data_IF_784681704800
#
_entry.id   IF_784681704800
#
_cell.length_a   1.000
_cell.length_b   1.000
_cell.length_c   1.000
_cell.angle_alpha   90.00
_cell.angle_beta   90.00
_cell.angle_gamma   90.00
#
_symmetry.space_group_name_H-M   'P 1'
#
loop_
_entity.id
_entity.type
_entity.pdbx_description
1 polymer ?
#
# COMPACT_ATOMS: atom_id res chain seq x y z
N UNK A 1 23.51 2.82 10.14
CA UNK A 1 23.33 1.62 8.76
C UNK A 1 22.20 1.80 8.18
N UNK A 2 22.07 2.16 6.76
CA UNK A 2 20.68 2.69 6.08
C UNK A 2 20.42 3.93 6.28
N UNK A 3 21.44 5.32 6.91
CA UNK A 3 20.78 6.27 7.53
C UNK A 3 19.85 6.91 6.32
N UNK A 4 19.79 6.86 5.16
CA UNK A 4 19.40 7.67 3.84
C UNK A 4 18.04 6.91 4.09
N UNK A 5 18.50 5.50 4.31
CA UNK A 5 16.83 4.73 4.11
C UNK A 5 15.72 5.00 5.05
N UNK A 6 16.55 5.31 6.47
CA UNK A 6 15.75 5.51 7.54
C UNK A 6 15.05 7.00 7.58
N UNK A 7 15.94 7.40 7.08
CA UNK A 7 15.36 8.96 6.86
C UNK A 7 14.36 9.03 5.76
N UNK A 8 14.37 8.50 4.90
CA UNK A 8 13.26 8.38 3.49
C UNK A 8 12.16 7.56 4.51
N UNK A 9 12.05 6.84 5.01
CA UNK A 9 11.13 5.65 5.94
C UNK A 9 10.49 6.88 6.75
N UNK A 10 11.44 7.22 7.95
CA UNK A 10 10.87 8.24 9.14
C UNK A 10 10.10 9.70 8.58
N UNK A 11 10.11 10.61 7.02
CA UNK A 11 9.86 11.29 6.22
C UNK A 11 8.28 10.67 5.62
N UNK A 12 8.57 9.63 5.16
CA UNK A 12 7.41 8.74 4.37
C UNK A 12 6.47 8.70 5.51
N UNK A 13 6.47 8.21 6.71
CA UNK A 13 5.77 7.79 7.89
C UNK A 13 5.34 9.25 8.42
N UNK A 14 5.84 10.29 8.69
CA UNK A 14 5.32 12.08 8.92
C UNK A 14 4.71 12.48 7.79
N UNK A 15 4.51 11.71 6.75
CA UNK A 15 3.21 12.38 5.39
C UNK A 15 2.50 11.66 5.94
N UNK A 16 1.53 10.47 6.21
CA UNK A 16 0.77 10.05 6.87
C UNK A 16 -0.08 10.55 7.69
N UNK A 17 0.07 10.95 9.05
CA UNK A 17 -0.53 12.23 9.19
C UNK A 17 -0.92 14.00 8.51
N UNK A 18 0.12 13.96 7.91
CA UNK A 18 -0.01 15.28 7.29
C UNK A 18 -1.08 15.17 5.84
N UNK A 19 -1.19 13.89 5.01
CA UNK A 19 -2.32 13.79 3.90
C UNK A 19 -3.79 13.11 4.87
N UNK A 20 -3.53 12.90 5.91
CA UNK A 20 -4.82 12.75 7.30
C UNK A 20 -5.23 11.41 6.49
N UNK A 21 -4.38 10.27 6.11
CA UNK A 21 -4.33 9.22 6.71
C UNK A 21 -4.37 8.11 6.99
N UNK A 22 -4.00 8.65 8.27
CA UNK A 22 -4.03 7.72 9.98
C UNK A 22 -4.86 8.95 10.97
N UNK A 23 -5.04 7.89 12.26
CA UNK A 23 -5.63 8.56 13.17
C UNK A 23 -4.47 7.95 14.36
N UNK A 24 -4.05 8.87 15.67
CA UNK A 24 -3.10 7.92 16.73
C UNK A 24 -2.00 7.32 15.51
N UNK A 25 -1.79 6.29 15.94
CA UNK A 25 -0.51 5.47 15.78
C UNK A 25 -0.95 4.76 14.74
N UNK A 26 -2.03 4.84 14.28
CA UNK A 26 -2.50 3.85 13.33
C UNK A 26 -1.91 3.91 11.48
N UNK A 27 -1.20 2.76 11.49
CA UNK A 27 -0.87 2.73 10.25
C UNK A 27 0.95 2.76 10.66
N UNK A 28 1.62 2.65 9.33
CA UNK A 28 3.39 2.50 9.09
C UNK A 28 3.65 2.63 7.72
N UNK A 29 4.76 3.05 7.41
CA UNK A 29 5.45 2.43 6.18
C UNK A 29 6.43 2.26 6.21
N UNK A 30 7.20 1.25 5.10
CA UNK A 30 8.73 0.62 5.02
C UNK A 30 9.45 0.94 3.92
N UNK A 31 10.50 0.75 3.88
CA UNK A 31 11.25 0.93 2.60
C UNK A 31 12.43 0.22 2.75
N UNK A 32 12.76 -0.75 1.60
CA UNK A 32 13.65 -1.51 1.38
C UNK A 32 14.96 -1.44 0.21
N UNK A 33 15.71 -1.64 1.17
CA UNK A 33 17.33 -1.79 0.41
C UNK A 33 17.42 -3.37 -0.98
N UNK A 34 17.21 -3.33 -1.82
CA UNK A 34 17.04 -4.38 -2.57
C UNK A 34 18.80 -4.94 -2.46
N UNK A 35 19.63 -4.06 -2.34
CA UNK A 35 21.37 -4.53 -2.77
C UNK A 35 21.48 -5.38 -1.20
N UNK A 36 20.95 -4.57 -0.25
CA UNK A 36 21.46 -5.26 1.50
C UNK A 36 20.40 -6.27 1.72
N UNK A 37 19.29 -6.37 0.79
CA UNK A 37 18.33 -7.21 1.60
C UNK A 37 17.43 -6.78 2.78
N UNK A 38 18.05 -5.57 3.22
CA UNK A 38 17.29 -5.55 4.40
C UNK A 38 16.26 -4.00 4.54
N UNK A 39 15.68 -3.88 4.85
CA UNK A 39 14.36 -2.90 5.32
C UNK A 39 13.94 -2.51 6.68
N UNK A 40 13.41 -0.95 6.25
CA UNK A 40 13.27 0.18 7.51
C UNK A 40 11.86 0.01 7.46
N UNK A 41 11.69 0.07 8.36
CA UNK A 41 9.74 0.12 8.93
C UNK A 41 9.40 1.09 10.33
N UNK A 42 8.47 1.48 10.41
CA UNK A 42 7.74 2.34 11.64
C UNK A 42 8.26 1.42 13.09
N UNK A 43 8.63 2.02 14.24
CA UNK A 43 8.35 1.53 15.64
C UNK A 43 7.02 0.94 15.90
N UNK A 44 6.37 0.00 16.37
CA UNK A 44 4.97 -0.10 16.85
C UNK A 44 4.92 0.75 18.07
N UNK A 45 3.78 1.67 18.30
CA UNK A 45 3.19 2.37 18.93
C UNK A 45 3.80 3.54 19.19
N UNK A 46 4.61 4.26 18.66
CA UNK A 46 5.11 5.40 18.92
C UNK A 46 4.42 6.48 18.00
N UNK A 47 4.22 7.55 18.93
CA UNK A 47 3.27 8.83 18.24
C UNK A 47 4.10 9.44 17.07
N UNK A 48 3.47 9.93 15.98
CA UNK A 48 4.15 10.29 15.38
C UNK A 48 4.85 11.92 15.44
N UNK A 49 4.25 12.46 16.12
CA UNK A 49 4.72 13.75 16.90
C UNK A 49 6.40 13.44 17.74
N UNK A 50 6.42 12.33 18.40
CA UNK A 50 7.74 12.08 19.25
C UNK A 50 8.68 11.27 18.60
N UNK A 51 7.92 10.63 16.76
CA UNK A 51 8.93 9.87 16.17
C UNK A 51 9.87 10.66 15.63
N UNK A 52 11.81 9.88 15.77
CA UNK A 52 12.71 10.21 14.74
C UNK A 52 13.16 9.08 13.74
N UNK A 53 14.25 9.85 13.22
CA UNK A 53 14.66 8.78 12.09
C UNK A 53 15.45 7.68 12.60
N UNK A 54 15.81 7.92 13.99
CA UNK A 54 16.73 7.02 14.77
C UNK A 54 16.44 6.16 15.36
N UNK A 55 14.68 6.34 15.18
CA UNK A 55 13.67 5.42 15.98
C UNK A 55 13.68 4.00 14.80
N UNK A 56 13.41 4.10 13.85
CA UNK A 56 13.43 3.40 12.64
C UNK A 56 14.21 2.18 12.86
N UNK A 57 13.14 0.60 12.91
CA UNK A 57 13.81 -0.43 12.60
C UNK A 57 14.04 -0.98 11.67
N UNK A 58 15.21 -1.39 11.94
CA UNK A 58 16.18 -2.36 10.78
C UNK A 58 16.06 -3.70 10.55
N UNK A 59 15.20 -4.36 9.96
CA UNK A 59 14.66 -5.93 9.59
C UNK A 59 15.63 -6.63 8.35
N UNK A 60 15.85 -7.80 8.56
CA UNK A 60 15.89 -8.35 7.27
C UNK A 60 15.01 -9.56 6.67
N UNK A 61 15.39 -9.81 5.06
CA UNK A 61 14.04 -10.50 4.71
C UNK A 61 13.74 -11.82 5.59
N UNK A 62 14.69 -12.52 6.44
CA UNK A 62 14.61 -13.99 7.33
C UNK A 62 13.67 -13.01 8.29
N UNK A 63 13.20 -12.03 8.90
CA UNK A 63 12.37 -11.18 10.11
C UNK A 63 13.34 -11.33 11.02
N UNK A 64 14.46 -11.33 11.04
CA UNK A 64 15.42 -10.75 12.19
C UNK A 64 15.70 -9.10 12.56
N UNK A 65 15.45 -8.89 13.53
CA UNK A 65 15.74 -7.67 13.83
C UNK A 65 16.99 -7.49 13.94
N UNK A 66 17.52 -6.36 13.02
CA UNK A 66 19.11 -5.91 12.99
C UNK A 66 19.26 -4.88 13.57
N UNK A 67 18.84 -3.42 13.51
CA UNK A 67 19.08 -2.59 14.31
C UNK A 67 17.66 -1.75 14.90
N UNK A 68 18.18 -0.95 15.89
CA UNK A 68 16.87 -0.40 16.39
C UNK A 68 16.63 -0.78 17.74
N UNK A 69 16.66 0.19 18.56
CA UNK A 69 15.99 -0.33 20.01
C UNK A 69 14.16 -0.52 20.26
N UNK A 70 13.49 0.14 20.10
CA UNK A 70 12.13 -0.49 19.49
C UNK A 70 12.11 -1.92 19.00
N UNK A 71 10.47 -2.17 19.13
CA UNK A 71 10.25 -3.15 18.49
C UNK A 71 9.40 -2.77 17.02
N UNK A 72 9.69 -3.51 16.10
CA UNK A 72 8.82 -3.09 14.77
C UNK A 72 7.41 -2.65 15.13
N UNK A 73 6.40 -2.56 14.01
CA UNK A 73 5.26 -2.43 13.47
C UNK A 73 4.81 -3.96 13.66
N UNK A 74 3.68 -3.87 14.58
CA UNK A 74 3.14 -5.89 14.39
C UNK A 74 2.64 -5.83 13.00
N UNK A 75 2.49 -4.87 11.86
CA UNK A 75 2.78 -5.43 10.38
C UNK A 75 4.06 -5.77 9.53
N UNK A 76 4.74 -5.78 10.39
CA UNK A 76 6.49 -6.46 9.76
C UNK A 76 6.20 -7.48 9.06
N UNK A 77 5.48 -8.33 9.59
CA UNK A 77 5.41 -9.54 8.96
C UNK A 77 4.43 -9.48 7.46
N UNK A 78 3.25 -8.87 7.57
CA UNK A 78 2.94 -8.66 6.47
C UNK A 78 3.88 -7.81 5.22
N UNK A 79 4.83 -6.86 5.46
CA UNK A 79 5.39 -6.48 4.78
C UNK A 79 6.33 -7.23 3.94
N UNK A 80 6.89 -7.85 4.89
CA UNK A 80 8.12 -8.90 4.81
C UNK A 80 7.45 -10.28 3.75
N UNK A 81 6.07 -10.59 4.10
CA UNK A 81 5.56 -11.45 3.11
C UNK A 81 5.43 -10.92 1.33
N UNK A 82 5.34 -9.39 1.55
CA UNK A 82 4.93 -8.51 0.36
C UNK A 82 6.22 -8.64 -0.72
N UNK A 83 7.39 -8.39 0.32
CA UNK A 83 8.57 -7.90 0.05
C UNK A 83 9.65 -8.89 -0.73
N UNK A 84 9.53 -10.31 0.02
CA UNK A 84 9.63 -11.62 -0.48
C UNK A 84 8.90 -11.91 -1.82
N UNK A 85 7.83 -11.79 -1.90
CA UNK A 85 6.77 -11.95 -3.05
C UNK A 85 6.97 -10.80 -4.62
N UNK A 86 7.21 -9.66 -4.27
CA UNK A 86 7.15 -8.64 -5.25
C UNK A 86 8.64 -8.05 -5.36
N UNK A 87 9.27 -8.61 -5.99
CA UNK A 87 10.96 -7.98 -5.53
C UNK A 87 10.95 -6.56 -6.38
N UNK A 88 9.64 -6.44 -7.32
CA UNK A 88 10.05 -4.82 -7.77
C UNK A 88 9.25 -3.57 -6.75
N UNK A 89 8.77 -3.71 -5.83
CA UNK A 89 8.36 -2.87 -4.51
C UNK A 89 9.62 -2.85 -3.99
N UNK A 90 9.64 -0.91 -3.69
CA UNK A 90 10.40 -0.74 -2.95
C UNK A 90 9.87 -0.18 -1.22
N UNK A 91 8.76 0.29 -1.30
CA UNK A 91 7.95 0.53 -0.44
C UNK A 91 6.93 -0.13 -0.05
N UNK A 92 6.41 -0.02 1.34
CA UNK A 92 4.81 -0.34 1.59
C UNK A 92 3.90 0.46 2.80
N UNK A 93 3.47 0.82 2.19
CA UNK A 93 2.25 1.13 3.21
C UNK A 93 1.04 0.69 3.90
N UNK A 94 0.39 0.84 5.16
CA UNK A 94 -0.18 0.00 5.76
C UNK A 94 -1.48 1.64 6.49
N UNK A 95 -2.40 1.36 6.26
CA UNK A 95 -3.56 2.29 7.15
C UNK A 95 -4.71 1.93 7.16
N UNK A 96 -5.52 2.84 8.38
CA UNK A 96 -6.73 2.75 8.30
C UNK A 96 -7.68 4.13 8.08
N UNK A 97 -7.01 4.13 6.53
CA UNK A 97 -7.55 5.16 6.06
C UNK A 97 -9.30 5.40 5.90
N UNK A 98 -10.21 6.57 5.81
CA UNK A 98 -11.47 6.01 6.10
C UNK A 98 -12.40 5.48 5.09
N UNK A 99 -11.87 6.17 3.39
CA UNK A 99 -12.72 5.84 2.58
C UNK A 99 -12.22 4.17 2.35
N UNK A 100 -11.19 3.88 2.17
CA UNK A 100 -10.43 2.56 1.56
C UNK A 100 -10.46 1.87 2.24
N UNK A 101 -10.28 1.94 3.80
CA UNK A 101 -11.22 1.16 4.90
C UNK A 101 -12.35 0.65 5.19
N UNK A 102 -13.32 1.22 4.61
CA UNK A 102 -15.06 1.35 4.50
C UNK A 102 -15.08 0.30 3.44
N UNK A 103 -14.57 0.49 2.43
CA UNK A 103 -14.33 -0.42 1.32
C UNK A 103 -13.63 -2.15 1.68
N UNK A 104 -12.80 -1.94 2.35
CA UNK A 104 -12.06 -3.13 2.99
C UNK A 104 -12.99 -3.98 3.91
N UNK A 105 -13.94 -3.33 4.68
CA UNK A 105 -15.31 -3.67 5.76
C UNK A 105 -16.40 -4.07 5.22
N UNK A 106 -16.49 -3.62 4.00
CA UNK A 106 -17.86 -4.22 3.17
C UNK A 106 -17.23 -5.10 2.15
N UNK A 107 -16.17 -5.69 2.30
CA UNK A 107 -15.74 -6.84 1.67
C UNK A 107 -15.95 -6.75 -0.05
N UNK A 108 -15.52 -5.40 -0.62
CA UNK A 108 -16.09 -5.01 -2.01
C UNK A 108 -14.53 -4.80 -2.13
N UNK A 109 -14.19 -4.83 -3.86
CA UNK A 109 -12.87 -4.15 -4.37
C UNK A 109 -13.36 -2.63 -4.97
N UNK A 110 -12.89 -2.05 -5.25
CA UNK A 110 -12.99 -0.69 -5.84
C UNK A 110 -12.73 -0.40 -7.40
N UNK A 111 -13.91 -0.56 -8.02
CA UNK A 111 -14.19 -0.46 -9.73
C UNK A 111 -13.27 1.14 -10.10
N UNK A 112 -12.86 0.69 -11.67
CA UNK A 112 -12.40 2.21 -11.61
C UNK A 112 -13.61 2.20 -12.82
N UNK A 113 -14.14 3.78 -11.68
CA UNK A 113 -15.12 4.80 -12.63
C UNK A 113 -14.30 5.86 -13.26
N UNK A 114 -13.54 5.97 -13.21
CA UNK A 114 -12.60 7.29 -14.06
C UNK A 114 -11.77 7.08 -14.17
N UNK A 115 -11.45 7.97 -14.89
CA UNK A 115 -10.05 8.72 -15.45
C UNK A 115 -8.86 8.90 -14.09
N UNK A 116 -9.23 9.55 -12.90
CA UNK A 116 -8.35 10.09 -12.13
C UNK A 116 -7.89 8.10 -11.59
N UNK A 117 -8.78 7.39 -10.95
CA UNK A 117 -8.45 6.05 -10.44
C UNK A 117 -7.33 5.31 -12.21
N UNK A 118 -7.83 5.64 -13.73
CA UNK A 118 -7.03 4.29 -14.01
C UNK A 118 -6.06 5.13 -14.60
N UNK A 119 -5.60 6.30 -14.10
CA UNK A 119 -3.96 7.15 -14.12
C UNK A 119 -3.23 6.93 -13.54
N UNK A 120 -3.32 5.74 -12.26
CA UNK A 120 -2.64 5.66 -11.82
C UNK A 120 -3.17 3.48 -11.15
N UNK A 121 -3.86 3.45 -11.37
CA UNK A 121 -4.03 1.78 -11.36
C UNK A 121 -4.98 1.14 -12.00
N UNK A 122 -4.61 0.45 -12.98
CA UNK A 122 -5.03 -0.64 -13.97
C UNK A 122 -6.42 -1.24 -13.73
N UNK A 123 -7.18 -1.20 -13.59
CA UNK A 123 -8.39 -1.75 -13.37
C UNK A 123 -9.21 -1.85 -12.10
N UNK A 124 -9.68 -2.35 -11.45
CA UNK A 124 -10.44 -2.66 -10.27
C UNK A 124 -9.04 -3.06 -9.08
N UNK A 125 -8.98 -2.28 -8.00
CA UNK A 125 -8.59 -2.36 -6.90
C UNK A 125 -9.05 -3.48 -5.98
N UNK A 126 -8.33 -4.64 -5.89
CA UNK A 126 -8.85 -5.82 -5.21
C UNK A 126 -9.16 -5.57 -3.52
N UNK A 127 -10.12 -6.73 -3.05
CA UNK A 127 -10.34 -6.82 -1.62
C UNK A 127 -10.18 -8.27 -1.52
N UNK A 128 -9.08 -8.77 -0.71
CA UNK A 128 -8.90 -10.17 -0.41
C UNK A 128 -10.02 -10.60 0.31
N UNK A 129 -10.23 -11.93 -0.11
CA UNK A 129 -10.96 -12.18 1.72
C UNK A 129 -11.11 -12.44 2.90
N UNK A 130 -12.17 -12.77 3.87
CA UNK A 130 -11.26 -12.63 5.47
C UNK A 130 -10.66 -13.91 5.56
N UNK A 131 -9.31 -14.17 5.99
CA UNK A 131 -8.92 -14.84 6.92
C UNK A 131 -9.77 -15.84 7.83
N UNK A 132 -9.37 -17.62 7.83
CA UNK A 132 -10.03 -18.29 8.06
C UNK A 132 -9.47 -18.14 9.75
N UNK A 133 -10.72 -18.31 10.55
CA UNK A 133 -10.10 -18.49 11.69
C UNK A 133 -9.02 -19.05 12.47
N UNK A 134 -8.38 -20.22 11.81
CA UNK A 134 -7.08 -21.06 11.95
C UNK A 134 -5.57 -20.01 11.29
N UNK A 135 -6.31 -19.54 10.37
CA UNK A 135 -4.98 -18.38 9.87
C UNK A 135 -4.93 -17.04 10.65
N UNK A 136 -5.96 -16.86 11.45
CA UNK A 136 -6.28 -15.73 12.72
C UNK A 136 -5.31 -16.41 13.50
N UNK A 137 -5.48 -16.94 14.02
CA UNK A 137 -5.06 -17.98 15.34
C UNK A 137 -3.40 -18.17 15.24
N UNK A 138 -3.05 -19.06 14.11
CA UNK A 138 -2.07 -19.34 13.82
C UNK A 138 -0.55 -18.06 13.25
N UNK A 139 -0.83 -16.97 12.68
CA UNK A 139 0.03 -16.07 12.25
C UNK A 139 -0.48 -14.88 11.20
N UNK A 140 -1.37 -13.89 12.21
CA UNK A 140 -2.37 -12.95 11.64
C UNK A 140 -1.95 -12.19 10.86
N UNK A 141 -0.63 -11.64 10.65
CA UNK A 141 -0.11 -10.38 10.23
C UNK A 141 0.67 -11.26 8.55
N UNK A 142 1.12 -12.48 9.24
CA UNK A 142 2.06 -13.29 8.22
C UNK A 142 0.88 -13.73 6.68
N UNK A 143 -0.13 -14.11 7.55
CA UNK A 143 -0.89 -14.67 6.88
C UNK A 143 -1.61 -13.68 6.04
N UNK A 144 -2.15 -12.52 6.47
CA UNK A 144 -2.57 -11.26 5.73
C UNK A 144 -1.77 -10.78 4.72
N UNK A 145 -0.14 -11.26 4.75
CA UNK A 145 0.97 -10.83 3.45
C UNK A 145 0.55 -12.27 2.68
N UNK A 146 0.44 -13.07 2.72
CA UNK A 146 0.39 -14.68 2.03
C UNK A 146 -1.01 -14.37 1.58
N UNK A 147 -2.11 -14.19 1.88
CA UNK A 147 -3.57 -13.78 1.18
C UNK A 147 -3.07 -12.78 0.07
N UNK A 148 -2.84 -11.52 0.48
CA UNK A 148 -2.09 -10.53 -0.68
C UNK A 148 -1.77 -11.29 -2.00
N UNK A 149 -0.88 -11.88 -1.77
CA UNK A 149 0.15 -12.64 -2.92
C UNK A 149 -0.78 -13.52 -3.27
N UNK A 150 -1.25 -14.48 -2.67
CA UNK A 150 -2.31 -15.89 -3.55
C UNK A 150 -3.29 -14.86 -4.34
N UNK A 151 -3.60 -13.51 -4.29
CA UNK A 151 -4.91 -12.79 -4.95
C UNK A 151 -4.16 -12.54 -6.12
N UNK A 152 -2.85 -11.89 -6.11
CA UNK A 152 -2.25 -11.01 -6.96
C UNK A 152 -1.94 -12.30 -8.16
N UNK A 153 -1.41 -13.64 -7.68
CA UNK A 153 -1.33 -14.64 -8.44
C UNK A 153 -2.61 -15.13 -8.87
N UNK A 154 -3.50 -15.56 -8.54
CA UNK A 154 -4.90 -15.87 -8.66
C UNK A 154 -5.50 -15.15 -10.01
N UNK A 155 -5.21 -13.77 -10.03
CA UNK A 155 -5.91 -12.58 -10.58
C UNK A 155 -5.01 -12.58 -11.41
N UNK A 156 -3.77 -13.28 -11.70
CA UNK A 156 -2.66 -12.89 -12.83
C UNK A 156 -2.17 -11.30 -12.73
N UNK A 157 -2.72 -10.37 -12.00
CA UNK A 157 -2.12 -8.96 -12.18
C UNK A 157 -0.83 -8.80 -11.42
N UNK A 158 -0.08 -7.74 -12.15
CA UNK A 158 1.51 -7.16 -11.91
C UNK A 158 0.92 -6.44 -11.00
N UNK A 159 1.41 -6.41 -9.78
CA UNK A 159 1.67 -5.57 -8.05
C UNK A 159 2.08 -4.02 -9.19
N UNK A 160 2.73 -3.93 -9.71
CA UNK A 160 3.51 -2.35 -9.97
C UNK A 160 2.20 -1.96 -11.03
N UNK A 161 0.87 -2.75 -11.57
CA UNK A 161 0.16 -2.16 -12.44
C UNK A 161 -0.94 -1.76 -11.34
N UNK A 162 -1.24 -2.45 -10.50
CA UNK A 162 -2.51 -2.58 -9.36
C UNK A 162 -1.55 -2.11 -7.84
N UNK A 163 -0.75 -0.78 -7.66
CA UNK A 163 -0.42 -1.04 -6.38
C UNK A 163 -1.09 -0.66 -5.48
N UNK A 164 -2.31 -1.59 -4.84
CA UNK A 164 -2.95 -1.29 -3.65
C UNK A 164 -3.82 -2.74 -3.89
N UNK A 165 -4.33 -2.92 -2.35
CA UNK A 165 -5.20 -3.95 -2.09
C UNK A 165 -5.99 -3.59 -0.77
N UNK A 166 -7.22 -4.13 -0.46
CA UNK A 166 -8.02 -4.23 0.68
C UNK A 166 -7.92 -5.58 1.25
N UNK A 167 -7.82 -5.56 2.09
CA UNK A 167 -7.87 -6.76 3.12
C UNK A 167 -9.34 -6.68 3.97
N UNK A 168 -9.87 -7.61 3.87
CA UNK A 168 -11.42 -7.58 3.94
C UNK A 168 -11.63 -7.28 6.07
N UNK A 169 -12.22 -6.34 6.21
CA UNK A 169 -12.86 -6.38 8.03
C UNK A 169 -11.49 -5.93 8.40
N UNK A 170 -10.39 -5.20 7.35
CA UNK A 170 -8.96 -4.66 7.99
C UNK A 170 -8.57 -3.13 7.60
N UNK A 171 -8.22 -3.28 6.67
CA UNK A 171 -8.17 -2.55 5.88
C UNK A 171 -7.05 -1.91 4.53
N UNK A 172 -6.23 -0.84 3.78
CA UNK A 172 -5.56 -1.07 2.57
C UNK A 172 -4.18 -1.37 3.16
N UNK A 173 -3.29 -1.76 1.92
CA UNK A 173 -2.05 -1.69 2.06
C UNK A 173 -1.84 -0.97 0.33
N UNK A 174 -1.25 -0.50 0.35
CA UNK A 174 -0.68 0.11 -1.15
C UNK A 174 1.48 0.19 -1.10
N UNK A 175 1.86 -0.04 -1.91
CA UNK A 175 3.42 0.35 -2.35
C UNK A 175 3.57 0.94 -3.40
N UNK A 176 5.33 0.96 -3.66
CA UNK A 176 5.44 1.64 -4.58
C UNK A 176 6.98 1.38 -5.01
N UNK A 177 7.96 2.06 -6.20
CA UNK A 177 9.02 2.15 -6.00
C UNK A 177 10.17 2.01 -5.02
N UNK A 178 9.28 2.94 -3.82
CA UNK A 178 10.21 3.73 -3.02
C UNK A 178 9.39 3.91 -1.72
N UNK A 179 9.19 3.70 -0.47
CA UNK A 179 8.51 4.44 0.35
C UNK A 179 7.63 6.11 0.19
N UNK A 180 8.13 6.99 -0.52
CA UNK A 180 7.10 8.00 -0.79
C UNK A 180 6.18 7.48 -2.08
N UNK A 181 7.03 6.77 -2.63
CA UNK A 181 6.05 6.41 -4.01
C UNK A 181 4.57 5.31 -3.32
N UNK A 182 4.54 4.95 -2.18
CA UNK A 182 3.73 4.38 -1.80
C UNK A 182 3.13 5.21 -0.83
N UNK A 183 3.21 6.12 -0.13
CA UNK A 183 2.39 6.99 0.23
C UNK A 183 1.62 7.28 -0.48
N UNK A 184 2.57 7.99 -1.61
CA UNK A 184 1.44 8.73 -2.70
C UNK A 184 0.13 7.82 -3.21
N UNK A 185 1.24 6.34 -3.55
CA UNK A 185 -0.37 5.23 -3.41
C UNK A 185 -1.35 5.75 -2.77
N UNK A 186 -1.16 5.46 -1.77
CA UNK A 186 -2.11 5.44 -0.12
C UNK A 186 -2.96 7.10 -0.49
N UNK A 187 -2.05 7.71 -0.46
CA UNK A 187 -3.44 9.42 -0.92
C UNK A 187 -4.33 8.93 -1.95
N UNK A 188 -3.23 8.35 -3.30
CA UNK A 188 -4.28 8.11 -4.28
C UNK A 188 -5.73 7.14 -4.17
N UNK A 189 -5.14 5.99 -3.76
CA UNK A 189 -6.27 5.31 -2.99
C UNK A 189 -7.49 5.60 -2.09
N UNK A 190 -7.46 6.62 -1.33
CA UNK A 190 -8.03 6.54 -0.47
C UNK A 190 -8.76 8.05 -1.21
N UNK A 191 -8.69 8.96 -1.81
CA UNK A 191 -9.06 9.45 -2.97
C UNK A 191 -10.01 8.93 -4.15
N UNK A 192 -9.77 7.95 -4.40
CA UNK A 192 -10.91 6.98 -5.33
C UNK A 192 -11.57 6.30 -4.58
N UNK A 193 -11.19 6.16 -3.63
CA UNK A 193 -12.05 5.37 -2.79
C UNK A 193 -13.41 5.62 -2.44
N UNK A 194 -12.97 7.27 -2.02
CA UNK A 194 -14.44 8.18 -1.36
C UNK A 194 -14.92 8.94 -2.89
N UNK A 195 -14.30 9.03 -4.04
CA UNK A 195 -14.86 9.14 -5.65
C UNK A 195 -15.94 8.14 -5.98
N UNK A 196 -15.24 6.87 -5.45
CA UNK A 196 -16.49 5.46 -5.90
C UNK A 196 -17.30 5.33 -5.01
N UNK A 197 -17.33 5.74 -3.79
CA UNK A 197 -18.57 5.36 -2.86
C UNK A 197 -19.20 6.98 -2.81
N UNK A 198 -19.46 7.48 -3.13
CA UNK A 198 -19.82 9.17 -3.97
C UNK A 198 -20.64 8.34 -5.54
N UNK A 199 -20.01 8.30 -5.77
CA UNK A 199 -20.26 7.56 -7.57
C UNK A 199 -21.34 6.99 -7.21
N UNK A 200 -21.05 5.64 -6.68
CA UNK A 200 -22.25 4.50 -5.99
C UNK A 200 -23.41 5.64 -5.47
N UNK A 201 -23.00 6.33 -4.78
CA UNK A 201 -24.34 7.19 -3.60
C UNK A 201 -25.08 7.53 -4.93
N UNK A 202 -24.84 8.97 -5.61
CA UNK A 202 -25.47 9.27 -7.23
C UNK A 202 -25.73 8.37 -8.34
N UNK A 203 -25.29 7.75 -8.33
CA UNK A 203 -25.68 6.11 -9.02
C UNK A 203 -25.42 5.09 -8.79
N UNK A 204 -26.27 3.84 -8.01
CA UNK A 204 -26.54 2.51 -7.91
C UNK A 204 -25.96 1.75 -8.66
N UNK A 205 -26.36 1.99 -9.97
CA UNK A 205 -26.43 0.88 -11.07
C UNK A 205 -25.16 1.57 -11.58
N UNK A 206 -24.24 2.61 -11.53
CA UNK A 206 -23.19 3.15 -12.34
C UNK A 206 -22.12 1.64 -12.33
N UNK A 207 -22.04 1.68 -14.06
CA UNK A 207 -20.79 0.75 -14.39
C UNK A 207 -19.20 1.17 -14.90
N UNK A 208 -18.43 0.21 -14.17
CA UNK A 208 -16.82 0.89 -14.73
C UNK A 208 -16.86 1.47 -15.75
N UNK A 209 -15.63 2.26 -16.20
CA UNK A 209 -15.42 3.22 -17.00
C UNK A 209 -14.96 2.17 -18.12
N UNK A 210 -15.27 2.28 -19.23
CA UNK A 210 -15.01 1.73 -20.64
C UNK A 210 -13.64 1.47 -20.75
N UNK A 211 -13.03 -0.19 -21.12
CA UNK A 211 -11.76 -0.88 -21.02
C UNK A 211 -10.80 0.20 -21.84
N UNK A 212 -11.24 0.61 -23.08
CA UNK A 212 -10.58 1.76 -24.23
C UNK A 212 -9.95 3.16 -23.49
N UNK A 213 -10.88 3.64 -22.57
CA UNK A 213 -10.76 4.71 -21.50
C UNK A 213 -10.00 4.12 -20.09
N UNK A 214 -9.94 3.24 -20.00
CA UNK A 214 -9.25 2.94 -18.91
C UNK A 214 -7.67 2.84 -19.53
N UNK A 215 -7.84 1.57 -20.31
CA UNK A 215 -6.13 2.31 -21.31
C UNK A 215 -5.41 3.23 -21.28
N UNK A 216 -6.33 4.15 -22.33
CA UNK A 216 -6.17 5.26 -22.54
C UNK A 216 -5.24 5.90 -21.59
N UNK A 217 -5.83 6.00 -20.48
CA UNK A 217 -5.33 7.03 -18.98
C UNK A 217 -4.20 6.08 -18.83
N UNK A 218 -4.05 5.08 -18.24
CA UNK A 218 -3.31 3.89 -17.48
C UNK A 218 -1.59 4.28 -18.57
N UNK A 219 -1.67 3.87 -20.06
CA UNK A 219 -0.84 3.99 -20.98
C UNK A 219 0.03 5.35 -21.09
N UNK A 220 -0.64 6.19 -21.15
CA UNK A 220 0.15 7.97 -21.25
C UNK A 220 0.73 8.16 -20.10
N UNK A 221 0.59 7.27 -19.12
CA UNK A 221 1.39 7.82 -17.77
C UNK A 221 2.43 6.54 -17.77
N UNK A 222 2.43 5.54 -18.06
CA UNK A 222 3.10 3.94 -17.61
C UNK A 222 2.94 3.12 -19.12
N UNK A 223 4.14 2.90 -19.09
CA UNK A 223 4.40 2.21 -20.42
C UNK A 223 5.78 2.72 -21.36
N UNK A 224 6.15 2.29 -22.59
CA UNK A 224 7.60 2.31 -23.68
C UNK A 224 6.75 4.17 -24.05
N UNK A 225 5.48 3.86 -24.24
CA UNK A 225 4.98 5.38 -25.28
C UNK A 225 4.78 6.20 -23.85
N UNK A 226 4.35 6.56 -22.60
CA UNK A 226 4.44 7.41 -22.30
C UNK A 226 4.50 8.93 -22.11
N UNK A 227 3.72 9.85 -22.59
CA UNK A 227 3.91 11.19 -23.00
C UNK A 227 3.21 12.16 -22.05
N UNK A 228 2.40 11.86 -20.33
CA UNK A 228 1.85 12.81 -19.76
C UNK A 228 3.03 13.24 -18.72
N UNK A 229 3.31 14.38 -18.56
CA UNK A 229 3.85 15.22 -17.68
C UNK A 229 4.57 16.49 -18.50
N UNK A 230 5.95 16.87 -18.14
CA UNK A 230 7.16 17.53 -18.53
C UNK A 230 7.84 16.48 -19.41
N UNK A 231 8.49 16.94 -20.68
CA UNK A 231 9.61 16.35 -21.28
C UNK A 231 10.70 16.29 -19.87
N UNK A 232 11.40 15.01 -20.19
CA UNK A 232 12.89 15.00 -19.07
C UNK A 232 14.19 15.77 -19.84
N UNK A 233 14.22 16.57 -19.39
CA UNK A 233 15.94 17.96 -19.72
C UNK A 233 16.77 17.10 -19.27
#
# INVERSE_FOLDING_TARGET
>A
MLEELKKAVYEANMDLPRYGLVTFTWGNVSGIDRESGLFVIKPSGVEYDQLTPEDMVVMDLDGNKIEGSYRPSSDTATHLELYRAFPKIGGIVHTHSSYATSWAQAGRGIPCYGTTHADYMYGEIPCVRCLTPEEIAEAYEQNTGRLIVEEFVRMGKDPMAVPAVLCKNHGPFTWGKDAREAVHTAVVLEEVAKMAYRTESINPQVKPAPQELQDKHYYRKHGANAYYGQEKH
#
